data_IF_591535101139
#
_entry.id   IF_591535101139
#
_cell.length_a   1.000
_cell.length_b   1.000
_cell.length_c   1.000
_cell.angle_alpha   90.00
_cell.angle_beta   90.00
_cell.angle_gamma   90.00
#
_symmetry.space_group_name_H-M   'P 1'
#
loop_
_entity.id
_entity.type
_entity.pdbx_description
1 polymer ?
#
# COMPACT_ATOMS: atom_id res chain seq x y z
N UNK A 1 -11.23 31.73 14.32
CA UNK A 1 -10.78 30.49 14.54
C UNK A 1 -9.28 30.19 13.39
N UNK A 2 -8.49 30.87 13.59
CA UNK A 2 -7.79 31.10 12.14
C UNK A 2 -6.17 30.76 13.17
N UNK A 3 -6.31 30.52 14.39
CA UNK A 3 -5.13 30.44 14.50
C UNK A 3 -4.19 29.23 15.38
N UNK A 4 -5.74 28.00 15.78
CA UNK A 4 -4.79 26.59 16.04
C UNK A 4 -4.58 26.02 14.17
N UNK A 5 -5.58 25.89 12.91
CA UNK A 5 -5.07 25.16 11.78
C UNK A 5 -4.12 25.96 11.01
N UNK A 6 -3.58 27.15 11.55
CA UNK A 6 -2.41 27.85 11.30
C UNK A 6 -1.16 27.38 11.74
N UNK A 7 -1.03 26.65 12.95
CA UNK A 7 -0.54 26.46 14.08
C UNK A 7 0.21 25.07 13.58
N UNK A 8 -1.04 24.12 13.24
CA UNK A 8 -1.09 22.76 12.84
C UNK A 8 -0.38 22.67 11.56
N UNK A 9 -0.86 23.43 10.67
CA UNK A 9 0.11 23.50 9.08
C UNK A 9 1.32 24.26 8.89
N UNK A 10 2.23 24.68 10.02
CA UNK A 10 3.24 24.87 10.12
C UNK A 10 4.29 24.26 10.56
N UNK A 11 3.53 23.33 11.49
CA UNK A 11 4.05 22.01 12.34
C UNK A 11 4.55 21.14 11.30
N UNK A 12 3.04 20.82 10.45
CA UNK A 12 3.37 19.84 8.97
C UNK A 12 4.42 20.31 8.29
N UNK A 13 4.66 21.78 7.98
CA UNK A 13 5.55 22.11 6.90
C UNK A 13 6.53 21.74 7.36
N UNK A 14 6.96 21.79 8.49
CA UNK A 14 8.50 22.16 8.92
C UNK A 14 8.69 20.44 9.85
N UNK A 15 7.63 19.78 9.47
CA UNK A 15 7.71 18.24 9.67
C UNK A 15 8.27 17.30 7.71
N UNK A 16 7.42 18.02 6.97
CA UNK A 16 7.71 17.61 5.61
C UNK A 16 9.21 17.47 4.99
N UNK A 17 10.26 18.08 5.59
CA UNK A 17 10.97 18.30 5.63
C UNK A 17 11.93 17.15 5.83
N UNK A 18 12.08 16.86 7.05
CA UNK A 18 12.37 15.57 7.91
C UNK A 18 11.69 14.10 7.18
N UNK A 19 10.47 14.47 6.81
CA UNK A 19 9.54 12.85 6.79
C UNK A 19 10.11 13.15 5.33
N UNK A 20 10.78 13.72 3.97
CA UNK A 20 11.16 13.63 2.33
C UNK A 20 12.48 12.81 3.04
N UNK A 21 13.41 13.07 4.10
CA UNK A 21 14.53 12.80 4.22
C UNK A 21 14.70 11.28 4.63
N UNK A 22 13.66 10.56 5.24
CA UNK A 22 13.57 9.69 6.24
C UNK A 22 13.08 8.54 4.89
N UNK A 23 11.69 8.96 4.26
CA UNK A 23 11.46 8.42 3.05
C UNK A 23 13.09 7.97 2.03
N UNK A 24 13.92 9.00 2.04
CA UNK A 24 15.03 9.10 0.79
C UNK A 24 15.70 8.30 1.70
N UNK A 25 16.17 8.35 2.70
CA UNK A 25 17.27 7.68 3.40
C UNK A 25 16.73 5.76 3.38
N UNK A 26 15.37 5.64 4.03
CA UNK A 26 14.65 4.18 3.98
C UNK A 26 14.62 3.49 2.41
N UNK A 27 14.80 4.65 1.14
CA UNK A 27 14.49 4.03 0.09
C UNK A 27 16.41 3.64 -0.74
N UNK A 28 17.09 4.95 -0.05
CA UNK A 28 18.39 4.06 -0.22
C UNK A 28 18.81 2.54 0.37
N UNK A 29 18.68 2.66 1.74
CA UNK A 29 18.53 1.58 2.57
C UNK A 29 17.69 0.09 1.92
N UNK A 30 16.71 0.46 1.29
CA UNK A 30 16.15 -1.18 0.41
C UNK A 30 17.06 -0.87 -0.89
N UNK A 31 17.69 0.05 -1.59
CA UNK A 31 18.31 -0.39 -2.64
C UNK A 31 19.83 -0.86 -2.57
N UNK A 32 20.49 -0.56 -1.44
CA UNK A 32 21.94 -1.38 -1.23
C UNK A 32 21.85 -2.27 -0.70
N UNK A 33 20.23 -2.35 0.49
CA UNK A 33 20.49 -4.14 0.57
C UNK A 33 20.13 -4.88 -0.15
N UNK A 34 19.70 -5.09 -1.76
CA UNK A 34 19.31 -5.34 -2.97
C UNK A 34 21.12 -6.12 -3.21
N UNK A 35 22.18 -4.83 -2.99
CA UNK A 35 23.22 -5.24 -4.09
C UNK A 35 23.96 -6.90 -3.05
N UNK A 36 24.13 -6.82 -1.66
CA UNK A 36 25.08 -7.64 -1.05
C UNK A 36 24.36 -8.84 -1.86
N UNK A 37 23.38 -9.37 -1.96
CA UNK A 37 22.60 -10.66 -2.45
C UNK A 37 23.00 -10.71 -4.07
N UNK A 38 23.07 -9.79 -4.80
CA UNK A 38 23.14 -9.91 -6.44
C UNK A 38 24.39 -10.32 -6.28
N UNK A 39 25.66 -9.84 -5.79
CA UNK A 39 27.08 -10.24 -5.47
C UNK A 39 27.24 -11.23 -5.45
N UNK A 40 26.44 -12.08 -4.03
CA UNK A 40 26.39 -13.08 -3.84
C UNK A 40 26.31 -14.40 -4.47
N UNK A 41 24.99 -14.34 -5.19
CA UNK A 41 24.43 -14.98 -6.28
C UNK A 41 25.75 -15.37 -7.31
N UNK A 42 26.84 -14.25 -7.65
CA UNK A 42 27.44 -14.62 -9.14
C UNK A 42 28.75 -14.68 -8.59
N UNK A 43 29.30 -14.37 -7.36
CA UNK A 43 30.55 -15.08 -7.31
C UNK A 43 31.02 -16.16 -6.10
N UNK A 44 29.31 -16.67 -5.65
CA UNK A 44 29.21 -18.01 -4.31
C UNK A 44 28.54 -18.43 -4.67
N UNK A 45 28.61 -19.98 -4.76
CA UNK A 45 27.75 -21.34 -5.16
C UNK A 45 27.42 -21.85 -3.61
N UNK A 46 27.92 -21.46 -2.55
CA UNK A 46 27.66 -21.90 -1.10
C UNK A 46 26.10 -21.88 -0.81
N UNK A 47 25.33 -22.47 -0.85
CA UNK A 47 24.17 -22.52 0.00
C UNK A 47 23.81 -21.70 1.13
N UNK A 48 24.30 -22.01 1.95
CA UNK A 48 24.58 -21.14 3.00
C UNK A 48 24.66 -19.68 3.42
N UNK A 49 25.49 -19.59 2.39
CA UNK A 49 26.27 -17.87 2.27
C UNK A 49 24.82 -17.19 1.48
N UNK A 50 24.51 -17.46 0.96
CA UNK A 50 22.78 -17.29 -0.01
C UNK A 50 21.77 -16.83 0.88
N UNK A 51 21.43 -18.34 1.82
CA UNK A 51 20.55 -17.76 2.31
C UNK A 51 20.99 -16.99 3.72
N UNK A 52 21.97 -16.94 4.43
CA UNK A 52 22.52 -16.03 5.01
C UNK A 52 22.16 -14.22 4.69
N UNK A 53 23.04 -14.35 3.32
CA UNK A 53 22.23 -12.99 2.85
C UNK A 53 20.94 -12.39 2.60
N UNK A 54 19.83 -13.21 2.18
CA UNK A 54 18.22 -13.03 2.05
C UNK A 54 18.18 -12.99 3.05
N UNK A 55 18.63 -13.61 4.65
CA UNK A 55 18.22 -13.31 5.83
C UNK A 55 18.67 -11.23 6.06
N UNK A 56 19.70 -10.78 5.88
CA UNK A 56 19.88 -9.62 5.88
C UNK A 56 19.48 -8.78 5.12
N UNK A 57 18.78 -9.09 4.13
CA UNK A 57 18.55 -8.15 3.24
C UNK A 57 16.60 -8.34 4.02
N UNK A 58 15.99 -9.25 4.13
CA UNK A 58 14.55 -9.25 4.61
C UNK A 58 14.96 -8.62 6.21
N UNK A 59 16.38 -8.40 7.21
CA UNK A 59 16.33 -7.66 8.29
C UNK A 59 15.79 -6.04 7.44
N UNK A 60 17.03 -5.68 6.57
CA UNK A 60 17.07 -4.05 5.96
C UNK A 60 15.79 -4.11 5.70
N UNK A 61 14.86 -4.81 5.26
CA UNK A 61 13.69 -4.41 4.13
C UNK A 61 12.94 -3.93 5.91
N UNK A 62 12.70 -4.89 6.88
CA UNK A 62 12.01 -4.78 8.24
C UNK A 62 12.20 -3.37 8.82
N UNK A 63 13.52 -2.90 8.61
CA UNK A 63 13.42 -1.53 9.12
C UNK A 63 13.34 -0.55 8.47
N UNK A 64 13.68 -0.10 7.28
CA UNK A 64 13.16 0.32 6.22
C UNK A 64 11.42 0.59 6.33
N UNK A 65 11.15 -0.64 6.00
CA UNK A 65 9.90 -0.48 6.09
C UNK A 65 9.01 -0.23 7.83
N UNK A 66 9.67 -0.41 8.68
CA UNK A 66 9.25 0.30 10.04
C UNK A 66 9.01 2.00 10.10
N UNK A 67 10.41 2.03 9.47
CA UNK A 67 10.60 3.69 9.36
C UNK A 67 9.77 4.40 8.39
N UNK A 68 9.18 3.57 7.25
CA UNK A 68 7.94 4.33 6.28
C UNK A 68 6.96 4.04 7.37
N UNK A 69 6.41 3.27 7.66
CA UNK A 69 5.42 3.09 8.68
C UNK A 69 5.20 4.58 9.95
N UNK A 70 6.26 4.71 10.70
CA UNK A 70 6.26 5.63 11.74
C UNK A 70 6.03 6.96 11.25
N UNK A 71 6.65 7.05 10.01
CA UNK A 71 7.33 8.96 9.61
C UNK A 71 5.70 8.27 8.66
N UNK A 72 4.79 7.62 8.32
CA UNK A 72 3.79 8.27 7.38
C UNK A 72 2.65 8.38 8.13
N UNK A 73 2.61 7.68 9.54
CA UNK A 73 1.35 7.46 10.48
C UNK A 73 1.68 8.73 11.17
N UNK A 74 2.52 9.62 11.23
CA UNK A 74 2.44 11.12 11.73
C UNK A 74 2.40 12.18 10.34
N UNK A 75 2.30 11.79 9.33
CA UNK A 75 2.41 12.38 8.24
C UNK A 75 0.55 12.35 8.07
N UNK A 76 0.10 11.55 7.96
CA UNK A 76 -1.08 10.76 8.27
C UNK A 76 -2.05 11.70 8.92
N UNK A 77 -1.37 11.61 10.52
CA UNK A 77 -1.96 12.29 11.48
C UNK A 77 -2.33 13.82 11.46
N UNK A 78 -1.51 14.53 10.63
CA UNK A 78 -1.43 15.77 10.43
C UNK A 78 -2.62 15.92 9.19
N UNK A 79 -2.86 15.22 8.44
CA UNK A 79 -4.07 15.64 7.60
C UNK A 79 -4.90 15.23 7.53
N UNK A 80 -5.38 13.94 9.15
CA UNK A 80 -6.48 14.30 9.31
C UNK A 80 -7.00 15.40 10.49
N UNK A 81 -5.83 15.91 11.29
CA UNK A 81 -6.17 16.75 12.09
C UNK A 81 -6.69 18.46 11.07
N UNK A 82 -5.85 18.32 9.69
CA UNK A 82 -6.45 19.47 9.13
C UNK A 82 -7.31 19.26 7.87
N UNK A 83 -8.00 17.76 7.95
CA UNK A 83 -8.88 17.68 7.46
C UNK A 83 -8.57 17.74 5.96
N UNK A 84 -7.41 17.45 5.43
CA UNK A 84 -6.72 18.01 3.91
C UNK A 84 -6.87 16.58 3.19
N UNK A 85 -6.91 16.34 2.08
CA UNK A 85 -6.88 15.10 1.34
C UNK A 85 -8.20 14.33 1.31
N UNK A 86 -8.07 13.11 1.36
CA UNK A 86 -9.09 12.19 0.99
C UNK A 86 -9.85 12.39 3.18
N UNK A 87 -9.25 13.20 3.65
CA UNK A 87 -10.28 13.43 5.24
C UNK A 87 -11.17 14.57 4.68
N UNK A 88 -10.90 15.03 3.81
CA UNK A 88 -12.29 16.59 3.75
C UNK A 88 -13.51 15.41 3.89
N UNK A 89 -14.75 16.52 4.10
CA UNK A 89 -15.98 15.86 5.15
C UNK A 89 -17.00 15.13 3.53
N UNK A 90 -16.48 15.43 2.31
CA UNK A 90 -17.26 14.88 1.12
C UNK A 90 -16.43 13.97 0.67
N UNK A 91 -15.05 14.10 0.62
CA UNK A 91 -14.08 12.30 -0.01
C UNK A 91 -14.48 11.46 1.04
N UNK A 92 -14.39 11.82 2.62
CA UNK A 92 -14.37 10.80 3.82
C UNK A 92 -15.81 9.81 3.68
N UNK A 93 -17.01 10.64 3.27
CA UNK A 93 -18.15 9.60 2.90
C UNK A 93 -18.14 9.09 1.65
N UNK A 94 -17.63 9.12 0.99
CA UNK A 94 -17.62 7.89 -0.60
C UNK A 94 -16.59 6.93 -0.34
N UNK A 95 -15.40 7.86 0.47
CA UNK A 95 -14.42 6.74 0.75
C UNK A 95 -14.92 5.50 1.47
N UNK A 96 -15.62 5.62 2.62
CA UNK A 96 -16.27 4.88 3.56
C UNK A 96 -17.21 3.92 2.34
N UNK A 97 -18.17 4.29 1.50
CA UNK A 97 -19.08 3.84 1.05
C UNK A 97 -18.29 2.54 -0.22
N UNK A 98 -17.22 3.61 -0.90
CA UNK A 98 -16.20 2.85 -1.85
C UNK A 98 -15.31 1.44 -1.00
N UNK A 99 -15.15 1.73 0.43
CA UNK A 99 -14.44 0.44 0.92
C UNK A 99 -15.25 -0.51 1.39
N UNK A 100 -16.48 -0.21 1.57
CA UNK A 100 -17.56 -1.33 1.34
C UNK A 100 -17.96 -2.15 0.93
N UNK A 101 -18.83 -1.37 -1.01
CA UNK A 101 -18.73 -2.02 -2.09
C UNK A 101 -17.29 -3.15 -2.55
N UNK A 102 -16.01 -1.94 -1.94
CA UNK A 102 -15.05 -3.15 -2.50
C UNK A 102 -14.51 -4.06 -1.89
N UNK A 103 -14.56 -4.16 -0.51
CA UNK A 103 -15.13 -5.53 0.07
C UNK A 103 -15.86 -6.37 -0.31
N UNK A 104 -17.06 -6.47 -0.19
CA UNK A 104 -18.27 -7.01 -1.06
C UNK A 104 -17.75 -7.37 -2.28
N UNK A 105 -17.17 -6.72 -2.95
CA UNK A 105 -16.63 -7.26 -4.53
C UNK A 105 -15.27 -8.27 -4.72
N UNK A 106 -14.80 -7.90 -3.63
CA UNK A 106 -13.55 -8.92 -3.28
C UNK A 106 -14.39 -10.34 -2.58
N UNK A 107 -14.66 -9.95 -1.84
CA UNK A 107 -15.35 -11.25 -1.27
C UNK A 107 -16.42 -12.15 -2.27
N UNK A 108 -17.05 -11.43 -3.54
CA UNK A 108 -17.60 -12.34 -4.27
C UNK A 108 -16.36 -12.72 -5.42
N UNK A 109 -15.90 -11.85 -5.74
CA UNK A 109 -14.37 -12.66 -6.59
C UNK A 109 -14.02 -14.23 -5.68
N UNK A 110 -13.68 -14.28 -4.51
CA UNK A 110 -13.19 -15.02 -3.73
C UNK A 110 -14.08 -16.28 -3.77
N UNK A 111 -15.50 -15.60 -3.29
CA UNK A 111 -16.26 -16.95 -3.32
C UNK A 111 -16.47 -17.79 -4.62
N UNK A 112 -16.61 -16.92 -6.11
CA UNK A 112 -16.78 -17.41 -7.23
C UNK A 112 -15.30 -18.42 -7.86
N UNK A 113 -14.41 -17.64 -7.13
CA UNK A 113 -12.67 -18.28 -7.33
C UNK A 113 -12.90 -19.80 -6.95
N UNK A 114 -13.19 -19.75 -5.46
CA UNK A 114 -13.65 -20.81 -4.98
C UNK A 114 -14.23 -22.04 -5.29
N UNK A 115 -15.86 -21.59 -5.34
CA UNK A 115 -16.65 -22.41 -6.22
C UNK A 115 -16.18 -22.92 -7.78
N UNK A 116 -15.76 -22.66 -8.12
CA UNK A 116 -15.10 -22.56 -9.43
C UNK A 116 -13.70 -23.83 -9.26
N UNK A 117 -13.10 -23.79 -8.62
CA UNK A 117 -11.55 -24.33 -8.26
C UNK A 117 -11.59 -25.23 -7.30
N UNK A 118 -12.61 -25.48 -6.71
CA UNK A 118 -12.80 -26.49 -5.53
C UNK A 118 -14.10 -27.38 -6.32
N UNK A 119 -14.82 -26.92 -7.66
CA UNK A 119 -15.35 -27.99 -8.44
C UNK A 119 -14.30 -28.85 -9.24
N UNK A 120 -13.83 -28.21 -9.76
CA UNK A 120 -12.61 -28.29 -10.90
C UNK A 120 -11.45 -29.10 -10.79
N UNK A 121 -10.86 -28.81 -9.86
CA UNK A 121 -9.90 -29.86 -8.47
C UNK A 121 -8.76 -28.72 -9.91
N UNK A 122 -8.63 -27.68 -10.77
CA UNK A 122 -7.71 -27.63 -11.76
C UNK A 122 -6.91 -26.06 -11.50
N UNK A 123 -6.25 -25.87 -10.34
CA UNK A 123 -6.11 -25.16 -9.43
C UNK A 123 -4.47 -24.35 -10.90
N UNK A 124 -4.14 -25.18 -11.42
CA UNK A 124 -3.40 -24.22 -12.56
C UNK A 124 -4.09 -23.54 -13.60
N UNK A 125 -5.40 -23.86 -13.83
CA UNK A 125 -6.20 -22.85 -15.18
C UNK A 125 -7.00 -21.90 -14.29
N UNK A 126 -7.37 -21.83 -13.31
CA UNK A 126 -8.63 -21.25 -12.26
C UNK A 126 -7.79 -19.57 -11.92
N UNK A 127 -6.66 -19.63 -11.64
CA UNK A 127 -5.83 -18.60 -11.50
C UNK A 127 -6.07 -17.16 -12.07
N UNK A 128 -6.40 -17.45 -13.39
CA UNK A 128 -6.84 -16.70 -14.45
C UNK A 128 -7.85 -15.62 -13.79
N UNK A 129 -8.98 -16.32 -12.96
CA UNK A 129 -9.31 -15.17 -12.27
C UNK A 129 -9.17 -13.87 -11.69
N UNK A 130 -8.06 -13.55 -11.41
CA UNK A 130 -6.97 -12.89 -10.11
C UNK A 130 -6.71 -11.56 -11.81
N UNK A 131 -5.98 -12.07 -12.21
CA UNK A 131 -5.89 -11.08 -13.24
C UNK A 131 -7.19 -10.22 -13.64
N UNK A 132 -7.66 -11.52 -14.25
CA UNK A 132 -9.27 -10.49 -14.94
C UNK A 132 -9.82 -9.35 -13.70
N UNK A 133 -10.15 -10.20 -12.75
CA UNK A 133 -10.77 -9.41 -11.45
C UNK A 133 -10.28 -8.29 -11.26
N UNK A 134 -8.64 -8.00 -11.24
CA UNK A 134 -8.33 -6.49 -10.85
C UNK A 134 -8.36 -5.86 -12.33
N UNK A 135 -8.34 -6.40 -13.49
CA UNK A 135 -8.89 -5.32 -14.72
C UNK A 135 -9.85 -5.20 -14.79
N UNK A 136 -11.13 -5.98 -13.97
CA UNK A 136 -12.89 -5.50 -13.71
C UNK A 136 -12.83 -4.36 -12.45
N UNK A 137 -11.56 -4.58 -11.47
CA UNK A 137 -12.22 -3.81 -10.80
C UNK A 137 -11.80 -2.20 -10.64
N UNK A 138 -11.49 -1.57 -11.80
CA UNK A 138 -10.44 -0.45 -12.70
C UNK A 138 -11.80 0.12 -12.91
N UNK A 139 -12.41 -0.97 -13.67
CA UNK A 139 -13.88 -0.54 -14.32
C UNK A 139 -14.60 -0.38 -13.35
N UNK A 140 -15.12 -1.08 -12.34
CA UNK A 140 -15.85 -1.16 -11.08
C UNK A 140 -16.10 -0.27 -10.28
N UNK A 141 -14.82 0.37 -10.06
CA UNK A 141 -14.46 1.48 -8.94
C UNK A 141 -15.06 2.55 -9.43
N UNK A 142 -14.45 3.08 -10.97
CA UNK A 142 -14.64 4.13 -11.68
C UNK A 142 -16.19 4.53 -11.79
N UNK A 143 -17.17 3.16 -12.25
CA UNK A 143 -18.72 3.19 -12.57
C UNK A 143 -19.07 3.98 -10.93
N UNK A 144 -18.87 3.25 -9.66
CA UNK A 144 -19.21 3.19 -8.58
C UNK A 144 -18.78 4.91 -7.99
N UNK A 145 -17.84 5.44 -8.54
CA UNK A 145 -17.64 6.82 -8.40
C UNK A 145 -18.06 7.98 -9.11
N UNK A 146 -18.54 7.49 -10.31
CA UNK A 146 -19.61 8.52 -11.31
C UNK A 146 -21.10 8.38 -10.16
N UNK A 147 -21.64 7.19 -10.07
CA UNK A 147 -22.58 6.96 -9.24
C UNK A 147 -23.09 7.74 -8.07
N UNK A 148 -21.66 7.85 -7.18
CA UNK A 148 -21.97 8.22 -5.95
C UNK A 148 -21.94 10.15 -5.97
N UNK A 149 -20.94 10.50 -7.26
CA UNK A 149 -20.94 12.01 -7.67
C UNK A 149 -22.13 12.62 -8.22
N UNK A 150 -23.25 11.58 -8.64
CA UNK A 150 -24.27 11.95 -9.30
C UNK A 150 -24.85 11.52 -8.44
N UNK A 151 -25.57 10.96 -7.37
CA UNK A 151 -26.58 11.54 -6.16
C UNK A 151 -26.11 13.03 -5.61
N UNK A 152 -24.61 13.36 -5.22
CA UNK A 152 -24.27 14.00 -4.50
C UNK A 152 -24.65 15.65 -5.50
#
# INVERSE_FOLDING_TARGET
EYGVSGMVREKKNAFMSKFNLSITIGVILCILSCLPLIISGFLIDEVYIISSMVALLLVLIAIAVNMFVRVGIIRESYEKLLQEGEYTLGKKKSSVVIGRISGAYWCVVVAIYLAWSLFSENWDNTWVVWPVAGVLYGAFISIVKLVIKAEE
#
